data_IF_909239910140
#
_entry.id   IF_909239910140
#
_cell.length_a   1.000
_cell.length_b   1.000
_cell.length_c   1.000
_cell.angle_alpha   90.00
_cell.angle_beta   90.00
_cell.angle_gamma   90.00
#
_symmetry.space_group_name_H-M   'P 1'
#
loop_
_entity.id
_entity.type
_entity.pdbx_description
1 polymer ?
#
# COMPACT_ATOMS: atom_id res chain seq x y z
N UNK A 1 -3.21 22.82 -2.44
CA UNK A 1 -3.16 21.79 -0.95
C UNK A 1 -3.70 20.23 -1.36
N UNK A 2 -4.42 20.25 -2.61
CA UNK A 2 -4.52 19.23 -3.02
C UNK A 2 -3.83 18.09 -3.54
N UNK A 3 -3.05 18.59 -4.18
CA UNK A 3 -1.71 17.70 -4.42
C UNK A 3 -0.79 17.15 -3.39
N UNK A 4 -0.60 17.76 -2.69
CA UNK A 4 0.12 17.68 -1.24
C UNK A 4 -0.90 16.88 -0.67
N UNK A 5 -1.67 16.94 -0.29
CA UNK A 5 -2.76 15.63 0.47
C UNK A 5 -2.28 14.43 -0.13
N UNK A 6 -2.63 14.59 -1.92
CA UNK A 6 -2.52 13.46 -2.52
C UNK A 6 -1.09 12.38 -2.08
N UNK A 7 -0.29 13.54 -2.30
CA UNK A 7 1.02 13.03 -1.93
C UNK A 7 1.72 12.38 -0.61
N UNK A 8 1.03 13.13 0.47
CA UNK A 8 1.17 12.72 1.64
C UNK A 8 0.31 11.02 1.74
N UNK A 9 -0.60 10.68 1.65
CA UNK A 9 -1.81 9.80 1.31
C UNK A 9 -1.01 8.57 0.35
N UNK A 10 0.04 9.28 -0.73
CA UNK A 10 0.22 8.16 -1.38
C UNK A 10 1.67 7.36 -0.66
N UNK A 11 2.65 8.39 0.29
CA UNK A 11 3.38 7.99 1.40
C UNK A 11 3.12 7.15 2.14
N UNK A 12 1.82 7.59 2.98
CA UNK A 12 1.32 6.93 3.60
C UNK A 12 1.09 5.01 3.68
N UNK A 13 0.37 4.91 2.39
CA UNK A 13 -0.24 3.77 1.27
C UNK A 13 1.03 2.86 1.44
N UNK A 14 1.82 3.47 0.36
CA UNK A 14 3.35 3.13 0.35
C UNK A 14 3.77 2.45 2.00
N UNK A 15 4.18 2.92 2.44
CA UNK A 15 4.49 2.66 3.81
C UNK A 15 4.02 1.48 4.34
N UNK A 16 2.75 1.58 4.41
CA UNK A 16 1.95 0.28 4.75
C UNK A 16 1.57 -0.80 4.19
N UNK A 17 2.10 -0.67 3.19
CA UNK A 17 2.14 -1.60 1.73
C UNK A 17 3.56 -2.06 2.00
N UNK A 18 4.57 -2.22 2.15
CA UNK A 18 6.12 -2.38 2.44
C UNK A 18 5.84 -3.04 3.64
N UNK A 19 5.49 -2.24 4.74
CA UNK A 19 4.66 -3.18 6.22
C UNK A 19 4.32 -4.27 5.81
N UNK A 20 3.25 -4.76 5.29
CA UNK A 20 2.69 -5.76 5.25
C UNK A 20 3.45 -6.66 4.34
N UNK A 21 3.93 -6.19 3.45
CA UNK A 21 4.83 -7.60 2.63
C UNK A 21 6.35 -7.56 3.50
N UNK A 22 6.65 -6.92 4.44
CA UNK A 22 7.83 -7.32 5.58
C UNK A 22 6.93 -8.46 6.36
N UNK A 23 6.09 -8.53 6.54
CA UNK A 23 5.44 -9.32 7.50
C UNK A 23 5.00 -10.55 6.54
N UNK A 24 4.90 -10.58 5.49
CA UNK A 24 4.32 -11.99 4.19
C UNK A 24 5.60 -12.32 4.40
N UNK A 25 6.64 -11.60 4.02
CA UNK A 25 7.84 -12.52 4.37
C UNK A 25 8.15 -13.33 5.15
N UNK A 26 7.67 -13.29 6.52
CA UNK A 26 7.87 -14.12 7.88
C UNK A 26 6.39 -14.64 8.10
N UNK A 27 5.65 -14.78 7.38
CA UNK A 27 4.50 -15.75 7.32
C UNK A 27 4.23 -15.72 5.95
N UNK A 28 4.41 -16.14 4.59
CA UNK A 28 4.44 -16.47 3.56
C UNK A 28 3.05 -17.40 3.28
N UNK A 29 2.17 -18.09 4.23
CA UNK A 29 0.90 -18.77 3.95
C UNK A 29 -0.32 -18.04 4.25
N UNK A 30 0.14 -16.74 5.36
CA UNK A 30 -1.18 -16.13 5.56
C UNK A 30 -1.79 -15.51 4.20
N UNK A 31 -2.66 -16.18 3.71
CA UNK A 31 -3.60 -15.52 2.79
C UNK A 31 -4.22 -14.12 3.19
N UNK A 32 -4.80 -13.65 4.18
CA UNK A 32 -5.30 -12.66 4.67
C UNK A 32 -3.86 -11.55 4.26
N UNK A 33 -3.01 -11.89 4.68
CA UNK A 33 -1.68 -10.90 4.34
C UNK A 33 -1.64 -10.51 2.73
N UNK A 34 -2.12 -11.37 1.75
CA UNK A 34 -1.27 -11.66 0.42
C UNK A 34 -2.95 -10.54 -0.01
N UNK A 35 -4.21 -10.59 0.61
CA UNK A 35 -5.17 -10.02 0.17
C UNK A 35 -4.99 -8.31 0.58
N UNK A 36 -4.43 -8.06 1.37
CA UNK A 36 -4.02 -6.66 1.98
C UNK A 36 -3.42 -6.27 1.26
N UNK A 37 -1.95 -6.92 0.80
CA UNK A 37 -0.70 -6.14 0.07
C UNK A 37 -1.49 -6.19 -1.23
N UNK A 38 -2.02 -6.75 -1.99
CA UNK A 38 -2.76 -7.11 -3.21
C UNK A 38 -3.95 -5.46 -2.81
N UNK A 39 -4.70 -5.35 -2.51
CA UNK A 39 -5.69 -4.49 -2.26
C UNK A 39 -4.85 -3.07 -2.14
N UNK A 40 -4.18 -2.90 -1.24
CA UNK A 40 -2.98 -1.46 -1.11
C UNK A 40 -2.32 -0.99 -2.46
N UNK A 41 -1.74 -2.44 -3.07
CA UNK A 41 -0.99 -2.08 -4.16
C UNK A 41 -1.95 -1.18 -5.71
N UNK A 42 -3.31 -2.03 -5.53
CA UNK A 42 -4.16 -0.82 -6.22
C UNK A 42 -4.30 0.36 -6.06
N UNK A 43 -4.66 0.38 -4.57
CA UNK A 43 -4.77 1.83 -3.81
C UNK A 43 -3.62 2.83 -4.14
N UNK A 44 -2.17 2.04 -4.12
CA UNK A 44 -1.33 2.33 -4.29
C UNK A 44 -1.46 3.28 -5.90
N UNK A 45 -1.62 2.18 -7.12
CA UNK A 45 -1.38 2.81 -8.35
C UNK A 45 -2.73 3.47 -8.55
N UNK A 46 -3.87 3.65 -8.17
CA UNK A 46 -4.72 4.78 -8.41
C UNK A 46 -4.38 6.07 -7.51
N UNK A 47 -3.91 5.99 -6.65
CA UNK A 47 -3.44 7.17 -5.87
C UNK A 47 -2.01 7.94 -6.78
N UNK A 48 -1.32 7.17 -7.26
CA UNK A 48 -0.07 7.43 -8.25
C UNK A 48 -0.39 7.91 -9.92
N UNK A 49 -1.65 7.49 -10.43
CA UNK A 49 -2.74 7.78 -11.33
C UNK A 49 -2.95 9.39 -11.15
N UNK A 50 -3.76 9.54 -9.86
CA UNK A 50 -4.44 11.18 -9.76
C UNK A 50 -2.88 12.32 -9.35
N UNK A 51 -1.89 11.68 -9.51
CA UNK A 51 -1.13 12.77 -9.30
C UNK A 51 -0.41 13.45 -10.71
#
# INVERSE_FOLDING_TARGET
>A
MELQSLQEALKVEIQCHQKLVAQMKQDPQNGDLKKQIHERQSRIAALNEKQ
#
